data_IF_491872784921
#
_entry.id   IF_491872784921
#
_cell.length_a   1.000
_cell.length_b   1.000
_cell.length_c   1.000
_cell.angle_alpha   90.00
_cell.angle_beta   90.00
_cell.angle_gamma   90.00
#
_symmetry.space_group_name_H-M   'P 1'
#
loop_
_entity.id
_entity.type
_entity.pdbx_description
1 polymer ?
#
# COMPACT_ATOMS: atom_id res chain seq x y z
N UNK A 1 -64.42 32.50 -11.16
CA UNK A 1 -64.19 31.49 -12.21
C UNK A 1 -62.64 31.09 -12.02
N UNK A 2 -62.46 30.38 -11.74
CA UNK A 2 -61.08 29.89 -12.97
C UNK A 2 -59.55 29.82 -12.33
N UNK A 3 -59.53 28.63 -11.63
CA UNK A 3 -57.83 28.19 -11.64
C UNK A 3 -56.68 28.57 -12.11
N UNK A 4 -55.11 28.79 -11.52
CA UNK A 4 -54.25 28.03 -11.55
C UNK A 4 -53.84 27.91 -12.89
N UNK A 5 -52.37 28.85 -13.28
CA UNK A 5 -51.21 27.69 -13.75
C UNK A 5 -49.56 28.30 -12.92
N UNK A 6 -48.75 27.86 -12.46
CA UNK A 6 -47.83 27.96 -12.09
C UNK A 6 -46.70 28.17 -13.68
N UNK A 7 -45.49 28.95 -13.82
CA UNK A 7 -44.47 28.02 -14.70
C UNK A 7 -43.28 28.83 -14.10
N UNK A 8 -42.52 28.48 -13.90
CA UNK A 8 -40.67 28.12 -13.62
C UNK A 8 -39.78 28.06 -14.71
N UNK A 9 -39.51 29.37 -14.39
CA UNK A 9 -38.62 29.10 -15.52
C UNK A 9 -37.06 29.81 -14.66
N UNK A 10 -36.08 29.12 -14.37
CA UNK A 10 -35.15 29.53 -13.54
C UNK A 10 -33.79 30.30 -14.26
N UNK A 11 -33.53 31.55 -14.36
CA UNK A 11 -32.39 31.97 -14.28
C UNK A 11 -31.81 32.78 -13.15
N UNK A 12 -30.07 32.11 -13.15
CA UNK A 12 -29.54 32.73 -12.29
C UNK A 12 -29.48 33.21 -11.13
N UNK A 13 -28.76 32.15 -10.27
CA UNK A 13 -28.13 32.50 -8.72
C UNK A 13 -26.47 32.32 -8.83
N UNK A 14 -26.41 33.36 -8.30
CA UNK A 14 -25.14 34.15 -7.90
C UNK A 14 -23.99 32.78 -6.97
N UNK A 15 -22.69 32.53 -7.58
CA UNK A 15 -21.79 30.99 -7.35
C UNK A 15 -21.15 32.22 -5.78
N UNK A 16 -21.81 32.21 -4.17
CA UNK A 16 -21.04 32.98 -3.32
C UNK A 16 -21.46 32.17 -1.93
N UNK A 17 -20.63 31.80 -1.10
CA UNK A 17 -20.87 30.89 0.34
C UNK A 17 -21.37 29.66 0.24
N UNK A 18 -20.12 28.29 0.65
CA UNK A 18 -20.54 27.27 0.70
C UNK A 18 -19.23 27.55 1.84
N UNK A 19 -19.52 27.36 3.98
CA UNK A 19 -18.81 28.08 5.20
C UNK A 19 -18.16 26.82 4.87
N UNK A 20 -16.75 26.47 4.36
CA UNK A 20 -15.45 25.87 4.67
C UNK A 20 -16.06 26.04 6.52
N UNK A 21 -16.86 24.58 7.27
CA UNK A 21 -15.97 24.31 8.58
C UNK A 21 -14.49 23.56 8.62
N UNK A 22 -13.68 24.81 8.61
CA UNK A 22 -12.46 24.57 9.11
C UNK A 22 -12.21 23.60 10.42
N UNK A 23 -12.55 21.80 10.22
CA UNK A 23 -12.17 21.41 11.03
C UNK A 23 -10.49 21.20 10.49
N UNK A 24 -9.98 21.61 12.24
CA UNK A 24 -8.61 21.69 12.24
C UNK A 24 -8.02 20.03 12.19
N UNK A 25 -7.42 19.85 10.98
CA UNK A 25 -7.05 18.61 10.04
C UNK A 25 -5.93 18.34 11.07
N UNK A 26 -5.49 17.61 12.26
CA UNK A 26 -4.24 17.51 13.14
C UNK A 26 -3.23 16.70 11.96
N UNK A 27 -2.34 17.77 11.25
CA UNK A 27 -1.60 17.23 10.95
C UNK A 27 -0.63 15.73 11.06
N UNK A 28 -1.32 14.56 10.78
CA UNK A 28 -0.58 13.53 10.69
C UNK A 28 0.29 13.51 9.49
N UNK A 29 1.90 13.76 9.55
CA UNK A 29 2.70 13.90 8.51
C UNK A 29 2.79 12.75 7.81
N UNK A 30 2.48 12.71 6.48
CA UNK A 30 1.94 11.79 5.73
C UNK A 30 3.47 10.83 5.47
N UNK A 31 3.30 9.41 5.22
CA UNK A 31 4.24 8.89 4.87
C UNK A 31 4.57 8.98 3.29
N UNK A 32 5.85 9.45 2.96
CA UNK A 32 5.99 9.79 1.83
C UNK A 32 7.31 8.66 1.57
N UNK A 33 7.36 8.37 -0.29
CA UNK A 33 7.68 6.97 -0.40
C UNK A 33 8.01 8.28 -1.98
N UNK A 34 8.96 7.33 -2.91
CA UNK A 34 9.39 7.53 -4.05
C UNK A 34 8.28 7.61 -4.82
N UNK A 35 7.66 9.04 -5.82
CA UNK A 35 6.62 9.72 -6.31
C UNK A 35 5.51 9.86 -5.89
N UNK A 36 5.87 10.09 -4.12
CA UNK A 36 4.73 11.28 -3.50
C UNK A 36 5.03 12.28 -4.38
N UNK A 37 3.65 12.87 -4.04
CA UNK A 37 3.48 14.42 -4.52
C UNK A 37 3.17 15.57 -3.50
N UNK A 38 3.36 16.88 -4.08
CA UNK A 38 2.29 17.86 -3.19
C UNK A 38 3.36 18.46 -1.85
N UNK A 39 2.46 18.96 -1.33
CA UNK A 39 3.42 20.00 -0.38
C UNK A 39 3.91 19.12 0.56
N UNK A 40 3.57 18.03 1.04
CA UNK A 40 4.54 17.15 2.21
C UNK A 40 6.06 16.86 1.58
N UNK A 41 5.87 16.77 0.59
CA UNK A 41 6.96 16.53 -0.50
C UNK A 41 8.22 17.43 -0.44
N UNK A 42 7.27 19.11 -0.78
CA UNK A 42 8.38 20.16 -0.83
C UNK A 42 8.79 20.15 0.47
N UNK A 43 7.84 20.02 1.56
CA UNK A 43 8.63 20.08 2.98
C UNK A 43 9.79 19.35 3.44
N UNK A 44 9.65 17.94 2.96
CA UNK A 44 10.75 16.59 2.82
C UNK A 44 11.94 17.32 2.10
N UNK A 45 11.90 18.14 0.93
CA UNK A 45 12.95 18.19 0.18
C UNK A 45 13.86 19.38 1.10
N UNK A 46 13.14 20.50 1.42
CA UNK A 46 13.17 21.45 1.97
C UNK A 46 14.10 21.39 3.30
N UNK A 47 13.37 20.20 3.98
CA UNK A 47 14.48 19.68 5.38
C UNK A 47 15.65 19.33 4.36
N UNK A 48 15.64 18.50 3.94
CA UNK A 48 16.77 17.47 3.42
C UNK A 48 18.09 18.13 3.05
N UNK A 49 17.62 19.63 2.47
CA UNK A 49 18.59 20.72 1.98
C UNK A 49 18.91 20.97 3.09
N UNK A 50 18.12 21.67 4.15
CA UNK A 50 18.79 21.64 5.40
C UNK A 50 20.17 21.12 6.31
N UNK A 51 20.21 19.58 6.10
CA UNK A 51 20.68 18.83 6.26
C UNK A 51 22.45 19.38 6.03
N UNK A 52 23.17 20.00 4.82
CA UNK A 52 23.87 19.83 4.52
C UNK A 52 24.78 18.77 3.96
N UNK A 53 24.11 17.77 4.07
CA UNK A 53 24.49 16.64 4.15
C UNK A 53 24.67 16.11 2.61
N UNK A 54 23.99 16.60 1.80
CA UNK A 54 23.06 16.36 0.31
C UNK A 54 23.47 17.22 -0.66
N UNK A 55 23.84 16.61 -2.01
CA UNK A 55 23.34 17.76 -2.76
C UNK A 55 22.38 18.46 -2.99
N UNK A 56 22.15 19.78 -3.22
CA UNK A 56 20.85 20.36 -3.11
C UNK A 56 19.70 19.56 -4.19
N UNK A 57 18.38 19.83 -3.31
CA UNK A 57 17.13 18.99 -4.11
C UNK A 57 16.65 19.98 -4.67
N UNK A 58 15.58 19.91 -5.72
CA UNK A 58 14.92 20.68 -6.36
C UNK A 58 13.51 20.19 -5.20
N UNK A 59 13.11 21.67 -5.18
CA UNK A 59 11.65 21.88 -3.74
C UNK A 59 10.42 21.53 -4.89
N UNK A 60 10.30 20.99 -6.12
CA UNK A 60 9.52 20.74 -6.91
C UNK A 60 7.94 19.93 -6.42
N UNK A 61 8.30 19.81 -5.42
CA UNK A 61 7.14 18.56 -4.60
C UNK A 61 7.15 17.40 -5.03
N UNK A 62 8.12 17.34 -5.69
CA UNK A 62 8.03 15.22 -6.43
C UNK A 62 9.34 14.80 -5.99
N UNK A 63 8.42 13.52 -5.24
CA UNK A 63 9.57 12.56 -4.49
C UNK A 63 10.10 11.33 -6.03
N UNK A 64 11.23 12.27 -6.74
CA UNK A 64 11.72 11.78 -8.00
C UNK A 64 12.79 10.53 -7.37
N UNK A 65 13.60 10.26 -8.13
CA UNK A 65 15.24 9.29 -7.92
C UNK A 65 15.99 10.34 -7.33
N UNK A 66 15.80 11.55 -7.09
CA UNK A 66 17.05 12.47 -6.63
C UNK A 66 16.76 12.35 -5.12
N UNK A 67 15.39 12.92 -4.73
CA UNK A 67 14.58 12.68 -3.22
C UNK A 67 14.89 11.49 -2.77
N UNK A 68 14.47 10.91 -3.79
CA UNK A 68 14.84 9.43 -3.00
C UNK A 68 16.48 8.84 -2.46
N UNK A 69 17.06 8.86 -3.33
CA UNK A 69 18.46 8.80 -3.25
C UNK A 69 19.04 10.17 -1.27
N UNK A 70 18.39 11.23 -1.72
CA UNK A 70 18.90 11.68 -1.10
C UNK A 70 18.23 10.84 0.66
N UNK A 71 16.79 10.67 0.58
CA UNK A 71 16.34 10.53 2.03
C UNK A 71 17.03 9.01 2.47
N UNK A 72 17.44 7.78 1.43
CA UNK A 72 18.39 6.71 1.34
C UNK A 72 19.62 7.16 2.66
N UNK A 73 20.31 8.58 2.33
CA UNK A 73 21.56 8.70 2.34
C UNK A 73 21.39 8.95 3.40
N UNK A 74 20.34 10.43 3.88
CA UNK A 74 19.95 11.20 5.38
C UNK A 74 19.86 9.89 6.07
N UNK A 75 18.45 8.63 5.72
CA UNK A 75 18.30 7.61 6.37
C UNK A 75 19.62 6.58 7.15
N UNK A 76 20.74 6.37 6.46
CA UNK A 76 21.76 5.66 6.45
C UNK A 76 22.47 6.31 7.23
N UNK A 77 22.56 7.77 7.06
CA UNK A 77 23.90 8.38 8.19
C UNK A 77 23.35 8.95 9.57
N UNK A 78 21.82 8.45 9.80
CA UNK A 78 21.20 8.79 10.92
C UNK A 78 20.90 7.38 11.52
N UNK A 79 21.31 6.75 11.22
CA UNK A 79 21.43 5.34 12.01
C UNK A 79 19.32 4.63 11.86
N UNK A 80 18.89 4.90 10.78
CA UNK A 80 17.65 4.57 10.37
C UNK A 80 18.01 3.23 8.96
N UNK A 81 17.02 2.56 8.90
CA UNK A 81 17.08 1.99 7.26
C UNK A 81 16.91 2.90 6.28
N UNK A 82 17.83 2.22 5.59
CA UNK A 82 18.15 3.53 4.18
C UNK A 82 16.95 2.85 3.14
N UNK A 83 15.70 2.70 3.51
CA UNK A 83 14.75 2.57 2.63
C UNK A 83 14.14 3.32 1.43
N UNK A 84 14.39 4.30 1.58
CA UNK A 84 14.23 5.80 1.10
C UNK A 84 12.57 5.82 1.30
N UNK A 85 12.24 5.45 2.40
CA UNK A 85 10.47 6.15 2.67
C UNK A 85 10.64 6.80 3.87
N UNK A 86 9.91 8.07 4.16
CA UNK A 86 9.73 8.65 5.06
C UNK A 86 8.62 8.78 6.00
N UNK A 87 9.02 7.37 6.22
CA UNK A 87 7.96 7.51 7.98
C UNK A 87 7.88 8.13 9.06
N UNK A 88 7.07 7.67 10.23
CA UNK A 88 7.21 9.14 11.28
C UNK A 88 8.90 8.76 11.97
N UNK A 89 9.39 7.76 11.85
CA UNK A 89 10.97 7.72 12.52
C UNK A 89 11.79 8.59 11.28
N UNK A 90 11.84 8.75 9.90
CA UNK A 90 12.59 9.66 9.11
C UNK A 90 11.79 11.18 9.35
N UNK A 91 10.62 11.39 9.60
CA UNK A 91 10.43 12.83 9.99
C UNK A 91 10.86 13.11 11.40
N UNK A 92 10.86 12.32 11.84
CA UNK A 92 11.10 12.79 13.70
C UNK A 92 12.92 13.43 13.50
N UNK A 93 14.12 12.11 12.88
CA UNK A 93 15.27 12.80 12.42
C UNK A 93 14.86 13.89 11.77
N UNK A 94 13.98 14.17 10.61
CA UNK A 94 14.44 15.37 10.38
C UNK A 94 13.52 16.68 11.23
N UNK A 95 13.57 16.60 12.53
CA UNK A 95 12.88 17.75 13.05
C UNK A 95 11.52 17.80 13.29
N UNK A 96 10.42 17.23 12.24
CA UNK A 96 9.32 17.16 12.58
C UNK A 96 8.98 16.41 13.29
N UNK A 97 8.05 17.12 14.21
CA UNK A 97 7.21 16.06 15.38
C UNK A 97 6.11 16.22 15.28
N UNK A 98 5.22 14.40 15.43
CA UNK A 98 4.05 14.23 15.15
C UNK A 98 3.39 14.77 16.06
N UNK A 99 2.43 15.58 16.18
CA UNK A 99 1.60 15.97 17.71
C UNK A 99 1.22 14.55 18.46
N UNK A 100 0.92 13.39 17.88
CA UNK A 100 0.46 12.31 18.45
C UNK A 100 1.45 11.24 19.05
N UNK A 101 2.67 11.97 19.07
CA UNK A 101 3.89 11.40 19.30
C UNK A 101 4.40 11.97 21.47
N UNK A 102 3.62 13.12 21.81
CA UNK A 102 3.97 13.68 22.97
C UNK A 102 3.22 13.04 24.14
N UNK A 103 3.79 12.17 24.36
CA UNK A 103 3.03 11.27 25.67
C UNK A 103 4.31 9.80 25.75
N UNK A 104 5.16 10.16 26.23
CA UNK A 104 6.07 9.20 27.43
C UNK A 104 6.66 9.81 28.25
N UNK A 105 6.05 10.49 29.44
CA UNK A 105 7.40 10.43 30.79
C UNK A 105 6.11 10.61 31.78
N UNK A 106 5.44 9.20 32.55
CA UNK A 106 5.50 8.96 33.31
C UNK A 106 4.47 7.79 33.90
N UNK A 107 5.35 6.59 34.74
CA UNK A 107 4.68 5.39 35.39
C UNK A 107 3.83 5.62 36.46
N UNK A 108 2.23 5.25 36.18
CA UNK A 108 1.29 4.26 37.43
C UNK A 108 0.20 3.99 36.53
N UNK A 109 -0.24 2.94 36.79
CA UNK A 109 -2.03 2.03 37.25
C UNK A 109 -2.77 3.31 36.61
N UNK A 110 -4.04 2.90 35.57
CA UNK A 110 -5.31 2.36 36.22
C UNK A 110 -6.10 1.96 34.93
N UNK A 111 -6.96 1.08 34.62
CA UNK A 111 -7.49 0.54 34.09
C UNK A 111 -8.82 1.33 33.40
N UNK A 112 -9.21 1.05 32.02
CA UNK A 112 -10.66 1.56 31.52
C UNK A 112 -10.40 2.60 30.48
N UNK A 113 -11.19 2.25 28.99
CA UNK A 113 -11.63 3.39 28.39
C UNK A 113 -11.05 3.56 26.95
N UNK A 114 -11.71 2.74 26.21
CA UNK A 114 -11.78 2.78 24.87
C UNK A 114 -10.81 3.27 24.06
N UNK A 115 -10.03 2.62 23.30
CA UNK A 115 -8.53 2.56 22.51
C UNK A 115 -9.65 3.38 21.12
N UNK A 116 -9.70 4.41 20.73
CA UNK A 116 -9.19 4.69 19.19
C UNK A 116 -8.27 4.93 18.45
N UNK A 117 -8.22 3.16 17.77
CA UNK A 117 -7.12 3.02 16.91
C UNK A 117 -6.92 3.76 16.06
N UNK A 118 -5.54 4.41 15.20
CA UNK A 118 -5.35 4.72 13.94
C UNK A 118 -5.94 4.21 13.05
N UNK A 119 -6.18 5.10 12.26
CA UNK A 119 -7.02 4.77 10.86
C UNK A 119 -5.99 3.61 10.23
N UNK A 120 -7.08 2.61 10.61
CA UNK A 120 -6.77 1.18 9.40
C UNK A 120 -7.10 1.82 8.16
N UNK A 121 -6.54 1.67 6.98
CA UNK A 121 -6.42 1.84 5.97
C UNK A 121 -8.20 0.65 5.39
N UNK A 122 -9.45 1.88 4.96
CA UNK A 122 -10.14 0.83 5.59
C UNK A 122 -10.59 -0.23 4.00
N UNK A 123 -11.24 -1.30 4.30
CA UNK A 123 -11.54 -1.76 2.52
C UNK A 123 -12.26 -1.46 1.59
N UNK A 124 -13.62 -0.31 2.00
CA UNK A 124 -14.28 0.91 1.32
C UNK A 124 -13.15 1.87 0.81
N UNK A 125 -11.96 2.19 1.22
CA UNK A 125 -11.22 3.12 0.65
C UNK A 125 -10.50 2.55 0.06
N UNK A 126 -10.25 1.62 -0.49
CA UNK A 126 -9.63 1.04 -1.90
C UNK A 126 -10.59 0.58 -2.89
N UNK A 127 -12.30 0.94 -2.85
CA UNK A 127 -13.03 0.57 -3.63
C UNK A 127 -12.59 0.68 -4.99
N UNK A 128 -12.47 2.39 -5.31
CA UNK A 128 -12.13 3.17 -6.29
C UNK A 128 -10.74 3.18 -7.02
N UNK A 129 -9.88 3.11 -6.38
CA UNK A 129 -8.43 2.92 -6.79
C UNK A 129 -7.68 2.11 -7.17
N UNK A 130 -8.25 0.37 -6.81
CA UNK A 130 -8.02 -0.78 -7.04
C UNK A 130 -8.80 -1.32 -7.84
N UNK A 131 -8.38 -2.01 -8.93
CA UNK A 131 -8.41 -3.57 -9.70
C UNK A 131 -8.10 -4.70 -8.97
N UNK A 132 -8.93 -5.72 -9.93
CA UNK A 132 -8.59 -6.80 -9.43
C UNK A 132 -7.29 -7.37 -10.49
N UNK A 133 -6.42 -8.18 -9.63
CA UNK A 133 -4.76 -8.67 -10.63
C UNK A 133 -5.17 -9.57 -11.96
N UNK A 134 -5.91 -9.50 -12.35
CA UNK A 134 -6.97 -10.16 -13.62
C UNK A 134 -7.62 -9.87 -14.85
N UNK A 135 -7.81 -10.08 -15.50
CA UNK A 135 -8.99 -9.26 -16.86
C UNK A 135 -10.09 -10.34 -16.17
N UNK A 136 -10.27 -11.61 -15.54
CA UNK A 136 -11.24 -12.46 -15.30
C UNK A 136 -11.16 -12.97 -13.94
N UNK A 137 -12.21 -13.64 -13.87
CA UNK A 137 -12.23 -14.18 -12.26
C UNK A 137 -11.74 -15.76 -12.43
N UNK A 138 -11.13 -16.44 -11.33
CA UNK A 138 -10.35 -17.84 -10.94
C UNK A 138 -11.59 -18.40 -11.22
N UNK A 139 -11.35 -20.01 -11.85
CA UNK A 139 -12.64 -20.75 -11.45
C UNK A 139 -12.79 -21.36 -10.26
N UNK A 140 -11.61 -21.63 -9.28
CA UNK A 140 -12.01 -21.62 -7.77
C UNK A 140 -11.90 -20.42 -7.11
N UNK A 141 -12.89 -20.22 -6.01
CA UNK A 141 -12.69 -19.30 -5.13
C UNK A 141 -11.99 -19.06 -4.38
N UNK A 142 -11.30 -18.36 -3.91
CA UNK A 142 -9.72 -17.75 -3.16
C UNK A 142 -10.81 -17.97 -1.49
N UNK A 143 -11.83 -18.19 -0.99
CA UNK A 143 -12.31 -18.18 -0.13
C UNK A 143 -11.93 -19.44 0.76
N UNK A 144 -12.09 -21.09 -0.30
CA UNK A 144 -12.21 -22.45 0.31
C UNK A 144 -11.17 -23.04 0.21
N UNK A 145 -10.99 -23.94 0.89
CA UNK A 145 -10.19 -25.29 0.79
C UNK A 145 -8.36 -24.62 1.10
N UNK A 146 -7.61 -24.98 0.58
CA UNK A 146 -6.06 -24.58 0.88
C UNK A 146 -5.69 -23.66 0.28
N UNK A 147 -6.58 -22.87 -0.66
CA UNK A 147 -6.10 -21.12 -0.96
C UNK A 147 -6.52 -20.21 -0.04
N UNK A 148 -7.12 -20.30 0.74
CA UNK A 148 -7.59 -18.83 1.97
C UNK A 148 -6.85 -18.80 2.74
N UNK A 149 -7.03 -17.63 3.03
CA UNK A 149 -5.75 -17.43 4.08
C UNK A 149 -6.40 -18.10 5.65
N UNK A 150 -5.25 -18.26 6.14
CA UNK A 150 -5.19 -18.87 7.50
C UNK A 150 -5.47 -20.48 7.09
N UNK A 151 -5.53 -21.40 5.82
CA UNK A 151 -5.26 -22.86 5.52
C UNK A 151 -4.04 -23.26 6.46
N UNK A 152 -4.85 -24.44 6.68
CA UNK A 152 -3.78 -25.24 7.01
C UNK A 152 -2.47 -25.74 6.57
N UNK A 153 -1.17 -25.93 6.96
CA UNK A 153 -0.54 -26.51 6.10
C UNK A 153 0.36 -27.49 6.88
N UNK A 154 1.12 -28.22 5.84
CA UNK A 154 1.95 -29.19 7.28
C UNK A 154 3.14 -28.27 8.15
N UNK A 155 3.82 -29.00 9.10
CA UNK A 155 4.17 -28.69 10.51
C UNK A 155 2.98 -27.50 11.27
N UNK A 156 2.31 -27.36 11.76
CA UNK A 156 1.36 -26.18 12.37
C UNK A 156 1.15 -24.52 11.73
N UNK A 157 1.57 -24.73 10.17
CA UNK A 157 1.78 -23.41 9.95
C UNK A 157 0.36 -23.10 9.08
N UNK A 158 0.18 -22.04 8.33
CA UNK A 158 -1.28 -21.50 8.05
C UNK A 158 -0.52 -20.45 6.75
N UNK A 159 -1.37 -20.87 6.05
CA UNK A 159 -1.23 -20.22 4.64
C UNK A 159 -1.90 -18.09 4.95
N UNK A 160 -0.58 -18.00 4.06
CA UNK A 160 -0.16 -16.25 4.91
C UNK A 160 -1.05 -15.36 3.56
N UNK A 161 -1.74 -15.70 2.80
CA UNK A 161 -2.36 -15.40 1.51
C UNK A 161 -3.92 -15.71 1.33
N UNK A 162 -4.18 -15.61 0.31
CA UNK A 162 -4.89 -15.75 -1.30
C UNK A 162 -4.09 -16.31 -2.60
N UNK A 163 -5.00 -18.04 -2.92
CA UNK A 163 -4.03 -18.08 -4.21
C UNK A 163 -5.48 -18.19 -5.22
N UNK A 164 -5.06 -17.39 -6.18
CA UNK A 164 -6.01 -17.15 -7.41
C UNK A 164 -5.56 -18.18 -8.42
N UNK A 165 -6.08 -19.28 -8.74
CA UNK A 165 -5.73 -20.28 -9.84
C UNK A 165 -6.27 -19.58 -11.22
N UNK A 166 -4.63 -19.74 -11.81
CA UNK A 166 -4.82 -19.33 -13.20
C UNK A 166 -3.52 -20.56 -14.03
N UNK A 167 -3.41 -20.56 -15.22
CA UNK A 167 -2.96 -21.12 -15.94
C UNK A 167 -1.29 -20.37 -15.95
N UNK A 168 -0.55 -21.12 -16.07
CA UNK A 168 1.29 -20.68 -16.28
C UNK A 168 0.84 -19.51 -17.38
N UNK A 169 1.70 -18.77 -16.89
CA UNK A 169 1.53 -17.78 -18.58
C UNK A 169 0.39 -16.50 -18.30
N UNK A 170 -0.24 -16.96 -17.67
CA UNK A 170 -0.95 -15.70 -17.17
C UNK A 170 -1.07 -14.56 -17.06
N UNK A 171 -1.89 -13.11 -17.88
CA UNK A 171 -0.51 -11.69 -17.04
C UNK A 171 -1.43 -11.62 -15.69
N UNK A 172 -0.50 -10.97 -14.77
CA UNK A 172 -1.04 -10.64 -13.62
C UNK A 172 -0.65 -8.96 -13.46
N UNK A 173 -1.74 -8.18 -13.21
CA UNK A 173 -2.11 -6.69 -13.17
C UNK A 173 -1.75 -6.08 -11.86
N UNK A 174 -1.36 -4.99 -11.78
CA UNK A 174 -0.76 -4.17 -10.80
C UNK A 174 -2.19 -4.14 -9.90
N UNK A 175 -2.68 -3.96 -8.84
CA UNK A 175 -4.32 -3.52 -8.45
C UNK A 175 -4.53 -2.25 -7.91
N UNK A 176 -3.19 -1.43 -8.08
CA UNK A 176 -3.29 0.11 -8.05
C UNK A 176 -1.86 0.58 -8.75
N UNK A 177 -1.97 2.18 -8.58
CA UNK A 177 -1.03 2.61 -8.15
C UNK A 177 -0.02 1.95 -8.06
N UNK A 178 1.69 2.07 -7.94
CA UNK A 178 2.54 1.46 -6.79
C UNK A 178 4.06 1.62 -6.78
N UNK A 179 4.46 1.43 -5.93
CA UNK A 179 6.21 1.59 -6.23
C UNK A 179 6.90 0.03 -5.50
N UNK A 180 7.48 -0.03 -6.53
CA UNK A 180 8.34 -1.31 -6.12
C UNK A 180 9.23 -1.42 -4.86
N UNK A 181 8.95 -2.12 -3.87
CA UNK A 181 9.63 -2.00 -2.78
C UNK A 181 10.80 -2.63 -2.48
N UNK A 182 11.32 -3.42 -3.74
CA UNK A 182 12.73 -4.12 -3.89
C UNK A 182 12.50 -5.09 -4.72
N UNK A 183 13.47 -5.41 -5.66
CA UNK A 183 13.83 -6.38 -7.15
C UNK A 183 12.95 -7.40 -6.96
N UNK A 184 12.59 -8.35 -7.60
CA UNK A 184 11.91 -9.60 -7.69
C UNK A 184 13.00 -10.79 -7.48
N UNK A 185 12.93 -11.51 -6.54
CA UNK A 185 13.42 -12.53 -5.84
C UNK A 185 12.86 -13.83 -5.71
N UNK A 186 13.78 -15.02 -5.76
CA UNK A 186 12.95 -16.51 -5.84
C UNK A 186 12.27 -16.97 -4.24
N UNK A 187 11.17 -17.32 -4.89
CA UNK A 187 10.14 -17.65 -3.57
C UNK A 187 10.65 -18.79 -3.38
N UNK A 188 8.83 -19.42 -3.97
CA UNK A 188 8.44 -20.92 -3.51
C UNK A 188 8.82 -21.91 -4.49
N UNK A 189 9.16 -23.02 -4.56
CA UNK A 189 8.97 -24.15 -5.30
C UNK A 189 9.12 -23.51 -6.55
N UNK A 190 10.07 -23.11 -7.08
CA UNK A 190 10.47 -22.82 -8.71
C UNK A 190 10.10 -21.55 -8.88
N UNK A 191 9.55 -20.64 -7.76
CA UNK A 191 8.82 -19.51 -9.05
C UNK A 191 9.52 -18.17 -7.97
N UNK A 192 9.08 -16.78 -8.82
CA UNK A 192 9.81 -15.50 -7.77
C UNK A 192 8.88 -14.84 -6.88
N UNK A 193 8.82 -14.00 -6.72
CA UNK A 193 8.04 -13.05 -5.79
C UNK A 193 8.11 -11.81 -6.34
N UNK A 194 7.37 -10.44 -6.47
CA UNK A 194 7.23 -8.92 -6.51
C UNK A 194 6.49 -8.32 -5.12
N UNK A 195 7.41 -7.36 -5.18
CA UNK A 195 6.59 -6.85 -3.40
C UNK A 195 6.49 -5.14 -4.23
N UNK A 196 5.03 -4.80 -3.45
CA UNK A 196 4.90 -3.51 -4.31
C UNK A 196 3.79 -3.18 -3.46
N UNK A 197 4.39 -1.61 -3.28
CA UNK A 197 3.69 -0.50 -2.25
C UNK A 197 2.55 -0.27 -3.18
N UNK A 198 1.25 0.21 -2.93
CA UNK A 198 -0.08 0.60 -2.92
C UNK A 198 -0.66 1.53 -1.78
N UNK A 199 0.39 2.52 -2.18
CA UNK A 199 -0.56 3.57 -0.84
C UNK A 199 -0.02 3.18 0.64
N UNK A 200 -1.10 2.76 1.35
CA UNK A 200 -0.74 3.05 2.74
C UNK A 200 -0.78 0.86 2.55
N UNK A 201 -0.64 -0.11 1.53
CA UNK A 201 -0.78 -1.44 1.62
C UNK A 201 0.71 -1.82 1.00
N UNK A 202 1.18 -2.78 1.35
CA UNK A 202 2.27 -3.33 0.84
C UNK A 202 1.85 -4.74 -0.13
N UNK A 203 1.40 -5.43 -0.78
CA UNK A 203 1.27 -6.17 -1.97
C UNK A 203 2.34 -7.41 -2.20
N UNK A 204 2.50 -8.81 -1.56
CA UNK A 204 3.27 -9.25 -2.19
C UNK A 204 2.62 -10.11 -3.31
N UNK A 205 2.76 -10.28 -4.72
CA UNK A 205 2.50 -11.07 -5.82
C UNK A 205 3.21 -12.25 -6.05
N UNK A 206 3.43 -13.75 -5.15
CA UNK A 206 4.18 -14.65 -5.03
C UNK A 206 3.87 -14.81 -6.20
N UNK A 207 4.76 -16.19 -6.40
CA UNK A 207 4.37 -17.41 -7.38
C UNK A 207 3.95 -16.87 -8.89
N UNK A 208 4.83 -16.18 -9.47
CA UNK A 208 4.91 -15.31 -10.92
C UNK A 208 6.21 -16.53 -11.10
N UNK A 209 6.09 -16.29 -12.25
CA UNK A 209 7.20 -16.94 -13.38
C UNK A 209 8.90 -16.30 -13.19
N UNK A 210 9.56 -16.99 -12.95
CA UNK A 210 11.27 -16.65 -13.42
C UNK A 210 10.92 -15.31 -14.15
N UNK A 211 11.79 -14.01 -13.68
CA UNK A 211 12.33 -13.22 -14.52
C UNK A 211 11.04 -12.62 -15.27
N UNK A 212 9.74 -12.90 -15.12
CA UNK A 212 8.64 -12.08 -15.58
C UNK A 212 8.20 -10.59 -15.62
N UNK A 213 8.68 -10.55 -14.59
CA UNK A 213 8.48 -9.00 -13.50
C UNK A 213 8.99 -7.75 -15.03
N UNK A 214 7.64 -7.02 -15.22
CA UNK A 214 8.06 -6.18 -16.10
C UNK A 214 6.94 -4.50 -15.73
N UNK A 215 7.07 -4.89 -14.43
CA UNK A 215 6.63 -3.89 -13.63
C UNK A 215 7.13 -2.07 -13.66
N UNK A 216 8.54 -2.54 -13.93
CA UNK A 216 9.66 -0.83 -13.37
C UNK A 216 9.42 -0.86 -11.93
N UNK A 217 9.93 0.28 -11.54
CA UNK A 217 10.12 1.08 -10.61
C UNK A 217 8.79 1.51 -10.00
N UNK A 218 8.25 1.54 -10.57
CA UNK A 218 6.26 2.03 -10.66
C UNK A 218 5.65 1.70 -11.35
N UNK A 219 4.56 0.99 -11.05
CA UNK A 219 3.26 0.63 -11.53
C UNK A 219 1.69 1.41 -11.77
N UNK A 220 1.19 1.50 -12.52
CA UNK A 220 -0.01 1.84 -12.79
C UNK A 220 -1.22 1.15 -12.47
N UNK A 221 -1.94 1.10 -12.07
CA UNK A 221 -3.10 0.20 -11.83
C UNK A 221 -3.48 -0.29 -13.15
N UNK A 222 -4.01 -1.34 -13.12
CA UNK A 222 -4.13 -2.27 -14.41
C UNK A 222 -2.98 -2.20 -15.30
N UNK A 223 -1.55 -2.15 -14.64
CA UNK A 223 -0.42 -2.46 -16.02
C UNK A 223 -0.32 -3.96 -15.78
N UNK A 224 0.65 -4.67 -15.98
CA UNK A 224 1.03 -6.06 -16.22
C UNK A 224 2.22 -6.05 -15.33
N UNK A 225 2.20 -6.55 -14.68
CA UNK A 225 3.70 -6.51 -13.97
C UNK A 225 4.36 -7.89 -13.60
N UNK A 226 3.70 -9.43 -13.91
CA UNK A 226 4.24 -9.75 -14.07
C UNK A 226 3.46 -11.31 -14.95
N UNK A 227 4.13 -12.36 -14.79
CA UNK A 227 2.86 -13.40 -15.22
C UNK A 227 2.90 -14.67 -14.23
N UNK A 228 2.15 -15.70 -14.17
CA UNK A 228 1.93 -16.63 -13.64
C UNK A 228 2.60 -17.37 -13.67
N UNK A 229 3.50 -18.11 -12.30
CA UNK A 229 4.31 -19.45 -12.63
C UNK A 229 4.03 -20.90 -12.80
N UNK A 230 4.55 -21.79 -12.61
CA UNK A 230 4.55 -23.00 -12.61
C UNK A 230 5.33 -23.34 -11.21
N UNK A 231 4.64 -23.92 -10.30
CA UNK A 231 5.30 -24.96 -9.17
C UNK A 231 5.90 -26.21 -9.70
N UNK A 232 7.02 -26.30 -8.83
CA UNK A 232 7.64 -27.75 -9.25
C UNK A 232 6.89 -28.95 -9.64
N UNK A 233 5.28 -28.83 -8.33
CA UNK A 233 4.08 -29.70 -8.16
C UNK A 233 3.41 -29.98 -9.25
N UNK A 234 3.56 -28.74 -10.46
CA UNK A 234 2.86 -28.90 -11.57
C UNK A 234 1.75 -27.76 -11.67
N UNK A 235 1.45 -27.10 -10.19
CA UNK A 235 0.02 -26.39 -9.86
C UNK A 235 0.70 -24.86 -10.25
N UNK A 236 -0.29 -24.19 -9.94
CA UNK A 236 0.13 -22.59 -10.86
C UNK A 236 -1.40 -21.93 -10.21
N UNK A 237 -0.82 -20.52 -9.93
CA UNK A 237 -1.56 -19.65 -9.00
C UNK A 237 -0.76 -18.23 -8.95
N UNK A 238 -1.23 -17.31 -8.93
CA UNK A 238 -1.12 -16.00 -8.47
C UNK A 238 -1.10 -16.42 -6.55
N UNK A 239 -0.04 -16.47 -5.86
CA UNK A 239 -0.33 -16.32 -4.36
C UNK A 239 -0.21 -15.07 -3.79
N UNK A 240 -1.32 -14.53 -3.56
CA UNK A 240 -1.43 -13.11 -2.97
C UNK A 240 -1.27 -12.59 -1.22
N UNK A 241 -0.59 -11.78 -1.01
CA UNK A 241 -0.24 -11.41 0.34
C UNK A 241 -0.87 -9.68 0.67
N UNK A 242 -1.22 -9.28 1.59
CA UNK A 242 -1.55 -8.42 1.57
C UNK A 242 -0.91 -7.46 3.34
N UNK A 243 -0.64 -6.69 3.38
CA UNK A 243 0.24 -6.37 4.44
C UNK A 243 0.00 -4.65 4.82
N UNK A 244 -0.81 -4.43 5.91
CA UNK A 244 -1.59 -3.23 6.29
C UNK A 244 -0.85 -1.85 6.31
N UNK A 245 0.22 -2.12 7.12
CA UNK A 245 1.41 -1.28 7.34
C UNK A 245 2.69 -0.89 6.55
N UNK A 246 2.05 0.15 5.01
CA UNK A 246 2.81 0.48 3.81
C UNK A 246 3.72 0.87 4.13
N UNK A 247 4.05 1.42 5.50
CA UNK A 247 5.30 2.56 5.66
C UNK A 247 6.68 1.58 6.41
N UNK A 248 5.97 0.50 6.90
CA UNK A 248 6.61 -0.97 7.43
C UNK A 248 8.22 -0.85 6.41
N UNK A 249 9.27 -0.93 6.62
CA UNK A 249 10.54 -1.75 5.82
C UNK A 249 10.99 -3.00 6.44
N UNK A 250 10.21 -3.46 7.35
CA UNK A 250 10.37 -4.50 8.05
C UNK A 250 10.24 -6.24 6.63
N UNK A 251 11.39 -7.10 6.82
CA UNK A 251 10.73 -8.14 5.93
C UNK A 251 9.60 -8.50 6.16
N UNK A 252 8.75 -8.55 5.15
CA UNK A 252 7.08 -9.95 4.51
C UNK A 252 7.67 -10.80 5.13
N UNK A 253 8.67 -11.45 5.29
CA UNK A 253 9.01 -13.22 5.93
C UNK A 253 9.45 -12.96 7.32
N UNK A 254 8.97 -13.84 8.27
CA UNK A 254 9.41 -13.84 9.48
C UNK A 254 9.97 -15.44 9.71
N UNK A 255 10.58 -16.08 11.06
CA UNK A 255 11.18 -17.14 11.12
C UNK A 255 9.95 -17.26 11.75
N UNK A 256 9.39 -16.51 12.67
CA UNK A 256 8.24 -16.97 13.86
C UNK A 256 7.03 -16.78 13.44
N UNK A 257 6.01 -17.64 14.28
CA UNK A 257 4.42 -17.32 14.25
C UNK A 257 4.23 -18.24 13.55
N UNK A 258 2.57 -18.83 13.14
CA UNK A 258 1.79 -20.18 12.32
C UNK A 258 1.82 -19.40 11.15
N UNK A 259 1.97 -18.05 10.76
CA UNK A 259 2.09 -17.55 9.29
C UNK A 259 3.27 -17.09 8.65
N UNK A 260 4.62 -17.07 9.45
CA UNK A 260 5.93 -16.97 9.32
C UNK A 260 5.84 -15.59 8.20
N UNK A 261 5.11 -14.82 8.42
CA UNK A 261 4.86 -13.05 8.27
C UNK A 261 4.97 -12.41 8.88
N UNK A 262 5.16 -11.05 8.47
CA UNK A 262 5.18 -9.93 9.57
C UNK A 262 3.68 -9.83 9.93
N UNK A 263 3.72 -9.29 11.11
CA UNK A 263 2.67 -8.99 12.15
C UNK A 263 1.35 -8.57 11.34
N UNK A 264 1.54 -7.34 10.64
CA UNK A 264 0.14 -6.95 9.73
C UNK A 264 -0.11 -7.21 8.72
N UNK A 265 0.72 -8.58 8.34
CA UNK A 265 -0.43 -9.41 7.55
C UNK A 265 -1.83 -9.39 7.68
N UNK A 266 -2.73 -9.02 6.54
CA UNK A 266 -3.86 -9.50 6.61
C UNK A 266 -4.55 -10.60 5.81
N UNK A 267 -5.83 -10.99 5.95
CA UNK A 267 -6.60 -12.01 4.88
C UNK A 267 -6.74 -10.63 3.87
N UNK A 268 -6.50 -11.51 2.18
CA UNK A 268 -6.67 -10.80 1.32
C UNK A 268 -8.27 -10.85 0.88
N UNK A 269 -9.16 -11.60 1.30
CA UNK A 269 -10.26 -12.04 0.60
C UNK A 269 -10.93 -10.68 0.84
N UNK A 270 -11.73 -9.82 1.70
CA UNK A 270 -12.62 -8.91 1.79
C UNK A 270 -11.72 -7.63 0.57
N UNK A 271 -10.56 -7.64 0.09
CA UNK A 271 -9.94 -6.68 -0.88
C UNK A 271 -10.44 -7.37 -2.06
N UNK A 272 -10.48 -8.65 -2.20
CA UNK A 272 -10.49 -9.47 -3.35
C UNK A 272 -11.93 -9.33 -3.77
N UNK A 273 -12.55 -9.50 -2.67
CA UNK A 273 -14.47 -9.65 -2.98
C UNK A 273 -14.20 -7.86 -3.37
N UNK A 274 -14.18 -6.99 -3.22
CA UNK A 274 -14.28 -5.69 -3.64
C UNK A 274 -13.64 -5.44 -4.75
N UNK A 275 -12.11 -5.97 -4.84
CA UNK A 275 -11.79 -5.56 -6.77
C UNK A 275 -12.08 -6.55 -7.71
N UNK A 276 -13.04 -7.40 -7.39
CA UNK A 276 -13.32 -8.43 -8.25
C UNK A 276 -14.14 -7.56 -9.18
N UNK A 277 -15.15 -6.84 -8.71
CA UNK A 277 -16.21 -5.54 -9.30
C UNK A 277 -15.32 -4.59 -10.09
N UNK A 278 -14.13 -4.27 -10.12
CA UNK A 278 -13.01 -3.53 -11.15
C UNK A 278 -11.88 -4.75 -11.47
N UNK A 279 -12.24 -5.00 -12.58
CA UNK A 279 -11.44 -5.65 -13.85
C UNK A 279 -10.33 -5.04 -14.57
N UNK A 280 -9.46 -4.89 -14.58
CA UNK A 280 -8.27 -4.42 -15.80
C UNK A 280 -9.50 -4.34 -16.91
N UNK A 281 -8.86 -3.00 -17.79
CA UNK A 281 -9.35 -4.08 -19.43
C UNK A 281 -8.17 -3.83 -20.05
N UNK A 282 -8.31 -5.01 -21.38
CA UNK A 282 -7.82 -4.93 -22.58
C UNK A 282 -7.53 -4.09 -22.76
#
# INVERSE_FOLDING_TARGET
MGFKAHNRVLRSINPEHCPLIFTKRIYMVATLWMFSKGRDVIKLQQLLNKTKTIQSLIEDGYFGKNTYNAVKLFQRNNGLNDDGIVGPQTWRKLGVQDPLTNSSSNSSTDSNGTTTKPSTGTIAETSEGFCFPFTELPALSWTNGGRQFRAPRSGGRKHAGCDLKFPPGTPIYAVADGVLVRNPYPFYSGTSAVEIRHGELILRYGEIANGSYSGGSSVKKGQIIAKVGRLNSGSSMLHLEIYTNGASSASLTTRVGELRRRSDVTDPAPYLNVWKNNLPSL
#
